data_IF_592766558932
#
_entry.id   IF_592766558932
#
_cell.length_a   1.000
_cell.length_b   1.000
_cell.length_c   1.000
_cell.angle_alpha   90.00
_cell.angle_beta   90.00
_cell.angle_gamma   90.00
#
_symmetry.space_group_name_H-M   'P 1'
#
loop_
_entity.id
_entity.type
_entity.pdbx_description
1 polymer ?
#
# COMPACT_ATOMS: atom_id res chain seq x y z
N UNK A 1 7.64 4.96 -7.88
CA UNK A 1 8.23 6.57 -8.16
C UNK A 1 8.26 6.72 -6.41
N UNK A 2 9.77 7.07 -6.06
CA UNK A 2 10.29 7.39 -4.84
C UNK A 2 11.50 8.07 -4.72
N UNK A 3 11.17 9.54 -3.91
CA UNK A 3 12.66 10.16 -3.47
C UNK A 3 13.89 9.64 -2.85
N UNK A 4 15.11 9.50 -3.72
CA UNK A 4 16.51 9.81 -3.30
C UNK A 4 16.39 10.02 -2.49
N UNK A 5 17.54 9.98 -1.97
CA UNK A 5 18.77 10.78 -0.69
C UNK A 5 18.66 12.20 -1.21
N UNK A 6 19.25 12.24 -2.57
CA UNK A 6 19.42 13.82 -3.03
C UNK A 6 18.17 14.35 -3.37
N UNK A 7 17.22 14.41 -3.02
CA UNK A 7 15.67 14.59 -3.48
C UNK A 7 15.28 14.80 -4.90
N UNK A 8 15.83 13.80 -5.89
CA UNK A 8 15.51 13.34 -7.22
C UNK A 8 14.61 12.40 -6.84
N UNK A 9 13.34 12.42 -8.02
CA UNK A 9 12.51 11.64 -8.13
C UNK A 9 12.75 10.49 -9.18
N UNK A 10 13.08 9.29 -8.65
CA UNK A 10 13.18 8.12 -9.73
C UNK A 10 12.31 7.35 -9.68
N UNK A 11 12.19 6.54 -10.74
CA UNK A 11 11.60 5.45 -11.30
C UNK A 11 11.80 4.59 -11.08
N UNK A 12 11.29 3.36 -10.45
CA UNK A 12 11.67 2.08 -9.98
C UNK A 12 10.59 1.14 -10.72
N UNK A 13 11.46 -0.60 -11.04
CA UNK A 13 10.49 -1.27 -11.72
C UNK A 13 11.27 -2.54 -10.94
N UNK A 14 10.65 -3.38 -10.05
CA UNK A 14 10.99 -4.29 -9.40
C UNK A 14 12.01 -3.88 -8.10
N UNK A 15 12.45 -3.05 -8.05
CA UNK A 15 13.16 -2.41 -6.95
C UNK A 15 14.31 -1.43 -7.62
N UNK A 16 14.57 -2.01 -9.27
CA UNK A 16 15.29 -1.40 -10.23
C UNK A 16 15.44 -0.18 -10.74
N UNK A 17 16.19 0.70 -10.18
CA UNK A 17 15.94 2.07 -10.98
C UNK A 17 16.26 1.88 -12.27
N UNK A 18 14.86 2.80 -13.40
CA UNK A 18 15.37 1.98 -14.51
C UNK A 18 15.31 3.65 -15.30
N UNK A 19 14.83 5.13 -14.66
CA UNK A 19 15.13 6.16 -14.80
C UNK A 19 14.77 7.34 -13.96
N UNK A 20 14.89 8.61 -14.02
CA UNK A 20 14.57 9.52 -13.50
C UNK A 20 13.37 10.82 -14.00
N UNK A 21 12.86 11.04 -13.37
CA UNK A 21 12.21 12.07 -13.60
C UNK A 21 12.98 13.56 -13.46
N UNK A 22 12.23 13.99 -15.21
CA UNK A 22 12.78 15.39 -15.51
C UNK A 22 12.95 16.37 -14.36
N UNK A 23 13.94 17.28 -14.04
CA UNK A 23 13.84 18.36 -13.31
C UNK A 23 12.20 19.32 -13.19
N UNK A 24 12.14 19.32 -14.74
CA UNK A 24 10.96 20.63 -14.94
C UNK A 24 9.43 19.62 -14.44
N UNK A 25 9.53 18.82 -14.54
CA UNK A 25 8.48 17.95 -14.52
C UNK A 25 8.22 17.23 -13.03
N UNK A 26 9.94 17.28 -12.00
CA UNK A 26 9.62 17.20 -10.70
C UNK A 26 8.90 18.26 -9.80
N UNK A 27 9.37 19.13 -10.06
CA UNK A 27 8.86 20.47 -9.02
C UNK A 27 7.00 20.21 -9.03
N UNK A 28 6.36 20.26 -9.78
CA UNK A 28 5.11 20.23 -9.95
C UNK A 28 4.47 19.10 -9.01
N UNK A 29 5.61 17.45 -9.21
CA UNK A 29 4.79 16.10 -8.10
C UNK A 29 5.20 16.46 -7.03
N UNK A 30 6.36 17.73 -6.39
CA UNK A 30 6.86 17.37 -5.15
C UNK A 30 6.31 17.42 -4.11
N UNK A 31 5.35 18.06 -3.45
CA UNK A 31 4.50 18.13 -2.32
C UNK A 31 3.39 17.10 -3.03
N UNK A 32 2.91 16.31 -3.53
CA UNK A 32 2.33 14.62 -3.66
C UNK A 32 3.80 14.02 -3.15
N UNK A 33 4.77 13.63 -3.67
CA UNK A 33 5.56 12.47 -3.10
C UNK A 33 6.20 13.18 -2.17
N UNK A 34 6.68 14.64 -1.21
CA UNK A 34 6.65 14.40 0.43
C UNK A 34 5.50 14.14 1.14
N UNK A 35 4.55 13.69 0.45
CA UNK A 35 3.43 13.41 1.36
C UNK A 35 3.04 12.06 1.24
N UNK A 36 3.41 11.35 -0.01
CA UNK A 36 3.23 10.26 0.10
C UNK A 36 4.60 9.23 0.93
N UNK A 37 5.50 9.82 0.88
CA UNK A 37 6.86 9.30 1.89
C UNK A 37 6.89 9.63 3.21
N UNK A 38 6.06 10.91 3.26
CA UNK A 38 5.49 11.00 5.10
C UNK A 38 4.74 9.97 5.45
N UNK A 39 3.97 9.19 4.44
CA UNK A 39 3.13 8.24 4.60
C UNK A 39 3.68 6.81 4.70
N UNK A 40 4.63 6.64 4.29
CA UNK A 40 5.60 5.74 3.95
C UNK A 40 4.82 4.97 2.50
N UNK A 41 4.11 5.66 1.68
CA UNK A 41 3.70 5.13 0.79
C UNK A 41 4.55 5.74 -0.98
N UNK A 42 4.29 5.25 -1.21
CA UNK A 42 4.83 5.40 -3.40
C UNK A 42 3.89 5.25 -4.07
N UNK A 43 4.36 6.39 -5.27
CA UNK A 43 3.04 6.50 -6.55
C UNK A 43 3.18 5.23 -7.29
N UNK A 44 2.35 4.41 -7.32
CA UNK A 44 2.17 3.55 -8.98
C UNK A 44 1.68 4.18 -9.83
N UNK A 45 2.07 4.02 -11.02
CA UNK A 45 2.02 4.60 -12.20
C UNK A 45 2.40 3.50 -13.82
N UNK A 46 1.74 3.79 -14.39
CA UNK A 46 1.36 2.57 -15.35
C UNK A 46 2.37 3.08 -16.37
N UNK A 47 3.27 1.89 -16.24
CA UNK A 47 4.66 1.97 -17.18
C UNK A 47 4.68 1.15 -18.63
N UNK A 48 5.04 1.24 -19.80
CA UNK A 48 5.38 0.26 -21.12
C UNK A 48 7.00 0.39 -21.03
N UNK A 49 7.11 -0.73 -21.52
CA UNK A 49 8.09 -1.24 -21.56
C UNK A 49 8.56 -1.90 -22.91
N UNK A 50 9.64 -0.89 -23.66
CA UNK A 50 9.82 -1.92 -25.18
C UNK A 50 11.21 -1.94 -25.37
N UNK A 51 11.30 -3.13 -26.23
CA UNK A 51 12.77 -3.12 -26.50
C UNK A 51 12.94 -3.88 -27.88
N UNK A 52 14.32 -3.19 -28.59
CA UNK A 52 14.51 -3.61 -29.92
C UNK A 52 15.68 -4.00 -30.30
N UNK A 53 16.03 -5.16 -30.83
CA UNK A 53 17.33 -5.70 -31.33
C UNK A 53 18.07 -4.94 -32.74
N UNK A 54 17.50 -4.44 -33.17
CA UNK A 54 18.07 -3.69 -34.33
C UNK A 54 18.90 -3.21 -34.42
N UNK A 55 20.03 -2.72 -34.89
CA UNK A 55 21.62 -2.20 -34.88
C UNK A 55 21.90 -2.55 -33.25
N UNK A 56 22.07 -3.00 -32.49
CA UNK A 56 22.22 -3.03 -30.98
C UNK A 56 20.85 -3.22 -29.98
N UNK A 57 21.07 -3.92 -28.79
CA UNK A 57 20.03 -4.38 -27.73
C UNK A 57 19.56 -2.76 -27.35
N UNK A 58 18.51 -2.26 -27.66
CA UNK A 58 17.85 -0.86 -26.98
C UNK A 58 16.41 -1.11 -26.29
N UNK A 59 16.62 -0.36 -25.11
CA UNK A 59 15.28 -0.83 -24.27
C UNK A 59 15.02 0.88 -23.80
N UNK A 60 13.45 0.89 -23.67
CA UNK A 60 12.99 2.17 -22.52
C UNK A 60 11.55 1.78 -22.08
N UNK A 61 11.91 2.78 -21.11
CA UNK A 61 10.81 2.80 -20.31
C UNK A 61 9.79 4.20 -20.54
N UNK A 62 8.66 3.80 -20.67
CA UNK A 62 7.46 5.20 -21.14
C UNK A 62 6.52 5.01 -19.80
N UNK A 63 6.16 5.95 -19.03
CA UNK A 63 5.66 6.05 -18.27
C UNK A 63 4.35 7.19 -18.17
N UNK A 64 3.23 6.48 -17.84
CA UNK A 64 2.46 7.93 -17.53
C UNK A 64 1.83 8.24 -16.48
N UNK A 65 2.21 9.38 -15.93
CA UNK A 65 2.14 10.39 -15.13
C UNK A 65 0.50 10.67 -14.68
N UNK A 66 -0.08 10.75 -14.04
CA UNK A 66 -1.68 11.60 -13.55
C UNK A 66 -1.27 12.84 -13.22
N UNK A 67 -2.27 13.63 -13.54
CA UNK A 67 -1.89 15.33 -13.29
C UNK A 67 -2.06 15.32 -11.61
N UNK A 68 -0.55 16.39 -11.35
CA UNK A 68 -0.44 16.51 -9.91
C UNK A 68 -1.47 16.60 -9.31
N UNK A 69 -2.60 17.57 -9.77
CA UNK A 69 -3.43 17.45 -8.89
C UNK A 69 -4.91 16.64 -9.03
N UNK A 70 -4.80 15.83 -9.67
CA UNK A 70 -5.71 14.09 -9.98
C UNK A 70 -5.21 12.96 -8.61
N UNK A 71 -3.85 13.08 -8.41
CA UNK A 71 -3.03 12.20 -7.10
C UNK A 71 -3.69 12.26 -6.03
N UNK A 72 -4.26 12.02 -5.29
CA UNK A 72 -5.49 12.21 -4.22
C UNK A 72 -4.08 10.69 -2.87
N UNK A 73 -3.77 11.31 -2.56
CA UNK A 73 -3.22 10.27 -1.10
C UNK A 73 -4.03 9.62 -0.73
N UNK A 74 -4.08 8.20 -0.19
CA UNK A 74 -5.12 8.01 0.42
C UNK A 74 -4.61 7.37 1.61
N UNK A 75 -5.93 7.74 2.46
CA UNK A 75 -5.98 7.74 3.83
C UNK A 75 -6.20 6.57 4.51
N UNK A 76 -5.67 6.76 5.84
CA UNK A 76 -5.90 5.42 6.90
C UNK A 76 -4.48 4.32 6.42
N UNK A 77 -3.29 4.33 5.69
CA UNK A 77 -2.74 3.22 5.80
C UNK A 77 -1.92 2.77 7.29
N UNK A 78 -2.08 1.66 7.72
CA UNK A 78 -1.98 1.44 9.15
C UNK A 78 -0.36 1.62 9.41
N UNK A 79 0.18 1.57 10.78
CA UNK A 79 0.98 1.37 10.99
C UNK A 79 1.81 0.25 10.90
N UNK A 80 3.13 -0.66 10.74
CA UNK A 80 3.25 -1.65 10.49
C UNK A 80 3.68 -2.37 9.34
N UNK A 81 3.49 -3.93 9.11
CA UNK A 81 3.87 -4.54 7.89
C UNK A 81 2.54 -5.12 7.61
N UNK A 82 2.18 -4.69 6.36
CA UNK A 82 1.07 -5.03 5.54
C UNK A 82 1.52 -5.67 4.35
N UNK A 83 0.37 -6.51 3.95
CA UNK A 83 0.37 -7.29 2.63
C UNK A 83 -0.83 -6.81 1.93
N UNK A 84 -0.77 -6.18 0.47
CA UNK A 84 -1.36 -5.52 -0.36
C UNK A 84 -2.16 -6.02 -1.72
N UNK A 85 -3.45 -6.40 -1.18
CA UNK A 85 -4.19 -7.02 -2.25
C UNK A 85 -4.17 -6.37 -3.82
N UNK A 86 -4.04 -6.75 -4.94
CA UNK A 86 -3.83 -6.56 -5.73
C UNK A 86 -5.26 -5.79 -6.33
N UNK A 87 -5.23 -4.48 -7.32
CA UNK A 87 -6.03 -4.15 -7.70
C UNK A 87 -7.37 -5.20 -8.30
N UNK A 88 -8.65 -5.26 -7.92
CA UNK A 88 -9.32 -5.81 -8.76
C UNK A 88 -10.90 -5.29 -8.49
N UNK A 89 -11.77 -5.99 -8.67
CA UNK A 89 -13.18 -5.52 -8.75
C UNK A 89 -14.12 -4.86 -7.81
N UNK A 90 -14.92 -4.51 -8.15
CA UNK A 90 -15.83 -3.10 -6.63
C UNK A 90 -15.90 -4.51 -5.97
N UNK A 91 -15.97 -4.14 -4.64
CA UNK A 91 -16.53 -5.37 -3.50
C UNK A 91 -17.44 -3.72 -2.42
N UNK A 92 -18.67 -4.55 -2.41
CA UNK A 92 -19.12 -3.15 -1.41
C UNK A 92 -19.47 -3.83 0.04
N UNK A 93 -19.09 -2.57 0.89
CA UNK A 93 -19.03 -2.70 2.01
C UNK A 93 -20.46 -2.58 2.78
N UNK A 94 -20.97 -3.30 3.65
CA UNK A 94 -22.25 -3.72 4.33
C UNK A 94 -21.62 -2.92 5.65
N UNK A 95 -23.56 -2.25 6.20
CA UNK A 95 -23.31 -1.90 7.36
C UNK A 95 -22.46 -0.54 8.10
N UNK A 96 -22.48 0.18 6.70
CA UNK A 96 -21.63 1.47 6.65
C UNK A 96 -22.81 2.67 7.53
N UNK A 97 -23.90 2.34 7.47
CA UNK A 97 -25.29 3.01 8.09
C UNK A 97 -24.50 3.89 9.51
N UNK A 98 -23.98 2.09 10.14
CA UNK A 98 -23.47 1.94 11.99
C UNK A 98 -23.19 2.81 12.36
N UNK A 99 -21.32 3.37 11.15
CA UNK A 99 -20.58 3.81 11.20
C UNK A 99 -20.81 5.61 10.25
N UNK A 100 -21.23 5.91 9.83
CA UNK A 100 -21.91 7.24 9.41
C UNK A 100 -20.78 8.29 9.66
N UNK A 101 -21.02 7.98 11.41
CA UNK A 101 -19.90 9.37 11.66
C UNK A 101 -18.46 9.52 11.38
N UNK A 102 -17.89 7.96 11.52
CA UNK A 102 -16.51 7.85 11.46
C UNK A 102 -16.31 8.03 9.75
N UNK A 103 -16.89 7.61 8.86
CA UNK A 103 -17.10 7.61 7.04
C UNK A 103 -17.16 9.31 6.98
N UNK A 104 -17.99 9.84 7.27
CA UNK A 104 -17.93 11.62 6.94
C UNK A 104 -16.81 12.30 7.94
N UNK A 105 -16.10 11.53 9.04
CA UNK A 105 -14.76 12.36 9.38
C UNK A 105 -13.86 11.82 8.41
N UNK A 106 -13.44 10.53 7.78
CA UNK A 106 -12.70 10.49 6.94
C UNK A 106 -12.72 11.51 5.36
N UNK A 107 -14.01 11.48 5.18
CA UNK A 107 -14.33 12.20 4.27
C UNK A 107 -13.70 13.75 4.33
N UNK A 108 -13.92 14.35 5.58
CA UNK A 108 -13.41 15.59 5.78
C UNK A 108 -13.87 16.61 5.34
N UNK A 109 -15.08 16.82 4.61
CA UNK A 109 -15.91 17.64 3.89
C UNK A 109 -15.87 17.18 2.66
N UNK A 110 -15.00 16.59 1.60
CA UNK A 110 -14.90 15.99 0.41
C UNK A 110 -16.30 15.30 0.18
N UNK A 111 -16.62 15.15 -1.40
CA UNK A 111 -17.08 14.07 -1.84
C UNK A 111 -16.82 12.90 -1.75
N UNK A 112 -15.56 12.64 -2.23
CA UNK A 112 -14.79 11.05 -2.10
C UNK A 112 -13.18 11.33 -2.44
N UNK A 113 -12.88 10.40 -1.26
CA UNK A 113 -11.74 10.03 -0.79
C UNK A 113 -11.21 8.82 -1.21
N UNK A 114 -9.99 8.61 -1.70
CA UNK A 114 -9.51 7.43 -2.06
C UNK A 114 -9.06 6.78 -0.47
N UNK A 115 -8.89 5.80 0.55
CA UNK A 115 -8.92 5.00 1.30
C UNK A 115 -7.99 3.33 1.26
N UNK A 116 -6.86 3.73 2.01
CA UNK A 116 -6.92 2.17 2.26
C UNK A 116 -7.21 1.39 3.29
N UNK A 117 -8.32 0.06 3.25
CA UNK A 117 -8.86 -0.53 4.07
C UNK A 117 -8.10 -1.82 4.34
N UNK A 118 -8.03 -1.53 6.04
CA UNK A 118 -8.00 -2.57 6.40
C UNK A 118 -8.84 -3.98 6.88
N UNK A 119 -8.59 -5.58 6.25
CA UNK A 119 -9.51 -6.12 6.32
C UNK A 119 -8.97 -7.22 7.36
N UNK A 120 -9.67 -7.80 8.31
CA UNK A 120 -9.45 -8.23 9.44
C UNK A 120 -10.86 -9.40 9.37
N UNK A 121 -10.58 -10.44 10.50
CA UNK A 121 -11.87 -11.60 11.08
C UNK A 121 -12.63 -10.71 11.98
N UNK A 122 -13.50 -10.87 11.96
CA UNK A 122 -14.88 -10.08 12.58
C UNK A 122 -15.83 -11.34 13.03
N UNK A 123 -16.08 -11.74 14.15
CA UNK A 123 -17.17 -12.30 14.56
C UNK A 123 -18.36 -11.49 14.87
N UNK A 124 -19.46 -11.75 14.02
CA UNK A 124 -20.36 -11.30 14.03
C UNK A 124 -21.44 -12.28 14.79
N UNK A 125 -22.09 -11.49 15.59
CA UNK A 125 -23.08 -12.07 16.62
C UNK A 125 -24.56 -11.56 16.21
N UNK A 126 -25.24 -12.91 15.99
CA UNK A 126 -26.35 -13.42 15.17
C UNK A 126 -27.54 -13.82 16.95
N UNK A 127 -28.76 -13.76 16.41
CA UNK A 127 -30.04 -13.93 17.53
C UNK A 127 -29.43 -15.48 18.50
N UNK A 128 -28.98 -16.16 17.20
CA UNK A 128 -29.16 -17.68 17.66
C UNK A 128 -27.55 -18.52 17.56
N UNK A 129 -26.87 -17.60 16.40
CA UNK A 129 -25.50 -17.85 16.20
C UNK A 129 -24.28 -17.03 16.05
N UNK A 130 -23.65 -17.38 16.07
CA UNK A 130 -22.26 -16.73 15.63
C UNK A 130 -21.45 -16.82 14.27
N UNK A 131 -21.11 -15.95 13.26
CA UNK A 131 -20.54 -15.87 12.22
C UNK A 131 -19.22 -15.28 11.92
N UNK A 132 -18.08 -15.60 11.58
CA UNK A 132 -16.59 -14.78 11.40
C UNK A 132 -17.08 -14.27 9.65
N UNK A 133 -16.93 -13.10 9.60
CA UNK A 133 -16.94 -12.27 8.89
C UNK A 133 -16.01 -11.54 8.49
N UNK A 134 -15.51 -10.76 7.53
CA UNK A 134 -14.52 -9.94 7.12
C UNK A 134 -14.89 -8.29 7.89
N UNK A 135 -14.37 -7.53 8.55
CA UNK A 135 -14.52 -6.64 9.34
C UNK A 135 -13.66 -5.34 8.14
N UNK A 136 -13.88 -4.57 7.95
CA UNK A 136 -13.31 -3.17 7.38
C UNK A 136 -12.96 -2.23 7.94
N UNK A 137 -11.47 -1.68 8.28
CA UNK A 137 -11.41 -0.61 9.03
C UNK A 137 -10.72 0.39 8.35
N UNK A 138 -10.35 1.47 8.66
CA UNK A 138 -9.60 2.58 7.37
C UNK A 138 -9.16 3.53 8.82
N UNK A 139 -7.68 3.52 8.99
CA UNK A 139 -6.81 4.04 10.15
C UNK A 139 -7.02 3.24 11.41
N UNK A 140 -7.57 2.10 11.20
CA UNK A 140 -7.68 1.28 12.99
C UNK A 140 -8.94 1.76 13.16
N UNK A 141 -10.23 2.45 12.91
CA UNK A 141 -11.35 2.60 13.10
C UNK A 141 -12.62 1.69 11.93
N UNK A 142 -13.35 0.98 12.76
CA UNK A 142 -13.80 0.49 12.19
C UNK A 142 -15.20 1.05 11.38
N UNK A 143 -15.43 0.37 9.80
CA UNK A 143 -16.26 1.46 8.91
C UNK A 143 -17.39 0.46 8.47
N UNK A 144 -17.65 -0.57 8.65
CA UNK A 144 -18.70 -1.76 7.87
C UNK A 144 -17.86 -3.02 8.00
N UNK A 145 -18.36 -3.80 7.35
CA UNK A 145 -18.25 -5.57 7.22
C UNK A 145 -18.38 -5.78 5.83
N UNK A 146 -17.65 -6.93 5.15
CA UNK A 146 -18.43 -7.50 4.18
C UNK A 146 -19.83 -8.40 4.53
N UNK A 147 -20.32 -8.60 3.31
CA UNK A 147 -21.64 -9.88 3.14
C UNK A 147 -21.01 -11.30 3.28
N UNK A 148 -21.58 -12.11 4.38
CA UNK A 148 -21.36 -13.34 4.36
C UNK A 148 -20.81 -13.96 3.78
N UNK A 149 -21.15 -13.58 1.96
CA UNK A 149 -20.70 -14.74 0.88
C UNK A 149 -19.81 -14.46 0.36
N UNK A 150 -19.39 -12.50 0.23
CA UNK A 150 -18.00 -11.83 0.20
C UNK A 150 -17.01 -12.25 1.31
N UNK A 151 -17.56 -12.26 2.43
CA UNK A 151 -16.01 -12.50 3.71
C UNK A 151 -15.86 -14.14 3.10
N UNK A 152 -16.51 -15.09 2.88
CA UNK A 152 -16.08 -16.31 2.42
C UNK A 152 -14.99 -16.51 1.52
N UNK A 153 -14.74 -15.55 0.44
CA UNK A 153 -13.59 -15.43 -0.25
C UNK A 153 -12.13 -14.63 -0.02
N UNK A 154 -12.42 -13.59 1.18
CA UNK A 154 -11.35 -13.57 1.61
C UNK A 154 -11.26 -13.85 3.05
N UNK A 155 -11.92 -14.10 4.22
CA UNK A 155 -11.05 -14.83 5.11
C UNK A 155 -10.13 -15.69 5.16
N UNK A 156 -9.61 -16.74 4.13
CA UNK A 156 -8.53 -17.55 4.01
C UNK A 156 -7.34 -16.65 3.90
N UNK A 157 -7.23 -15.61 3.27
CA UNK A 157 -6.19 -14.84 3.03
C UNK A 157 -6.46 -13.79 4.08
N UNK A 158 -7.51 -13.28 4.54
CA UNK A 158 -7.14 -12.35 6.03
C UNK A 158 -6.17 -13.19 7.06
N UNK A 159 -7.01 -14.87 7.69
CA UNK A 159 -6.74 -15.40 8.93
C UNK A 159 -5.08 -15.62 9.00
N UNK A 160 -4.54 -15.90 6.93
CA UNK A 160 -2.96 -16.19 6.63
C UNK A 160 -2.36 -14.99 7.14
N UNK A 161 -2.77 -14.28 6.63
CA UNK A 161 -1.95 -12.42 7.27
C UNK A 161 -2.26 -12.58 8.87
N UNK A 162 -3.27 -12.43 9.46
CA UNK A 162 -3.28 -12.55 11.23
C UNK A 162 -2.26 -13.35 11.20
N UNK A 163 -2.42 -14.71 11.07
CA UNK A 163 -1.55 -15.95 11.94
C UNK A 163 0.03 -14.98 11.67
N UNK A 164 0.26 -14.80 10.50
CA UNK A 164 1.93 -14.47 10.32
C UNK A 164 2.07 -12.58 10.67
N UNK A 165 0.99 -11.89 11.79
CA UNK A 165 1.16 -10.45 12.15
C UNK A 165 1.55 -9.49 11.59
N UNK A 166 0.99 -9.53 10.27
CA UNK A 166 0.70 -8.82 8.86
C UNK A 166 -0.41 -8.31 8.94
N UNK A 167 -1.09 -7.14 8.57
CA UNK A 167 -2.46 -6.59 7.88
C UNK A 167 -2.67 -6.69 6.82
N UNK A 168 -3.57 -7.41 6.47
CA UNK A 168 -4.23 -7.27 4.86
C UNK A 168 -5.07 -6.17 4.89
N UNK A 169 -4.19 -5.42 3.46
CA UNK A 169 -5.41 -4.01 3.16
C UNK A 169 -5.51 -3.91 1.78
N UNK A 170 -6.38 -3.00 1.43
CA UNK A 170 -6.72 -2.83 -0.25
C UNK A 170 -6.91 -1.77 -1.09
N UNK A 171 -7.03 -0.99 -1.34
CA UNK A 171 -7.22 0.09 -2.17
C UNK A 171 -9.37 0.27 -1.59
N UNK A 172 -9.67 1.34 -1.36
CA UNK A 172 -11.02 1.48 -1.51
C UNK A 172 -11.18 2.98 -1.56
N UNK A 173 -12.41 3.56 -1.13
CA UNK A 173 -12.93 4.37 -1.74
C UNK A 173 -14.29 4.77 -0.89
N UNK A 174 -14.30 5.35 -0.36
CA UNK A 174 -15.61 6.73 0.26
C UNK A 174 -15.82 7.64 -0.51
N UNK A 175 -17.24 7.86 -0.36
CA UNK A 175 -17.72 8.76 -1.35
C UNK A 175 -19.17 9.40 -0.59
N UNK A 176 -20.09 10.58 -0.47
CA UNK A 176 -20.97 10.87 -0.14
C UNK A 176 -21.06 12.09 0.23
N UNK A 177 -22.16 12.50 0.87
CA UNK A 177 -22.78 13.72 1.74
C UNK A 177 -22.70 13.31 2.94
N UNK A 178 -23.10 14.20 4.14
CA UNK A 178 -24.23 14.25 5.06
C UNK A 178 -25.35 13.21 5.28
N UNK A 179 -26.15 12.99 4.14
CA UNK A 179 -27.29 12.28 3.54
C UNK A 179 -27.32 10.91 3.97
N UNK A 180 -25.88 10.50 2.96
CA UNK A 180 -25.20 9.05 2.67
C UNK A 180 -24.12 8.76 2.03
N UNK A 181 -23.68 8.03 2.68
CA UNK A 181 -22.53 7.62 2.76
C UNK A 181 -21.64 6.17 2.37
N UNK A 182 -21.31 6.08 1.49
CA UNK A 182 -21.24 4.69 0.68
C UNK A 182 -19.80 4.19 1.03
N UNK A 183 -18.88 2.59 0.68
CA UNK A 183 -17.65 2.81 0.66
C UNK A 183 -17.39 1.27 0.20
N UNK A 184 -16.50 1.48 -0.47
CA UNK A 184 -16.72 0.38 -1.99
C UNK A 184 -15.27 -0.11 -1.97
N UNK A 185 -14.53 -1.38 -1.84
CA UNK A 185 -13.41 -2.15 -2.02
C UNK A 185 -12.81 -1.72 -3.45
N UNK A 186 -11.30 -1.99 -3.81
CA UNK A 186 -11.16 -2.44 -5.06
C UNK A 186 -10.30 -3.31 -4.91
N UNK A 187 -10.31 -4.75 -4.88
CA UNK A 187 -9.59 -5.69 -4.93
C UNK A 187 -9.74 -6.82 -5.12
N UNK A 188 -8.90 -7.44 -5.86
CA UNK A 188 -8.68 -9.22 -6.01
C UNK A 188 -9.63 -10.33 -4.93
N UNK A 189 -9.96 -11.05 -5.23
CA UNK A 189 -10.73 -11.65 -4.32
C UNK A 189 -9.94 -12.88 -3.63
N UNK A 190 -10.03 -12.92 -2.54
CA UNK A 190 -8.91 -14.02 -2.00
C UNK A 190 -9.01 -15.26 -2.57
N UNK A 191 -9.67 -15.99 -2.68
CA UNK A 191 -10.10 -17.09 -3.89
C UNK A 191 -9.79 -17.03 -5.12
N UNK A 192 -9.26 -15.76 -5.51
CA UNK A 192 -8.93 -15.55 -7.42
C UNK A 192 -7.50 -15.00 -7.57
N UNK A 193 -6.44 -15.25 -5.65
CA UNK A 193 -5.49 -14.55 -5.84
C UNK A 193 -4.56 -16.41 -6.45
N UNK A 194 -3.15 -15.94 -7.06
CA UNK A 194 -2.19 -16.64 -7.71
C UNK A 194 -2.09 -18.17 -6.46
N UNK A 195 -1.87 -19.17 -6.52
CA UNK A 195 -1.68 -20.02 -5.27
C UNK A 195 -0.47 -19.39 -4.37
N UNK A 196 0.91 -18.75 -5.20
CA UNK A 196 2.09 -18.15 -4.99
C UNK A 196 1.87 -16.72 -3.90
N UNK A 197 1.00 -16.32 -4.25
CA UNK A 197 0.51 -14.95 -3.85
C UNK A 197 0.72 -14.82 -2.29
N UNK A 198 0.15 -16.09 -1.36
CA UNK A 198 0.19 -15.70 -0.22
C UNK A 198 1.68 -16.55 0.50
N UNK A 199 2.45 -16.87 -0.61
CA UNK A 199 3.66 -17.46 0.14
C UNK A 199 4.89 -15.89 0.15
N UNK A 200 4.30 -15.38 -1.27
CA UNK A 200 5.38 -14.31 -1.60
C UNK A 200 5.23 -13.61 -0.61
N UNK A 201 3.68 -13.02 -0.45
CA UNK A 201 3.30 -11.52 0.06
C UNK A 201 3.34 -11.66 1.64
N UNK A 202 2.85 -13.28 2.13
CA UNK A 202 2.82 -12.91 3.57
C UNK A 202 3.93 -13.70 4.11
N UNK A 203 3.71 -14.94 3.97
CA UNK A 203 5.05 -15.85 4.01
C UNK A 203 6.61 -15.75 4.53
N UNK A 204 7.03 -15.45 3.33
CA UNK A 204 8.23 -14.85 2.99
C UNK A 204 8.41 -13.57 3.61
N UNK A 205 7.64 -12.66 3.37
CA UNK A 205 7.42 -11.18 4.06
C UNK A 205 7.73 -11.10 5.69
N UNK A 206 6.96 -12.37 6.28
CA UNK A 206 6.80 -12.30 7.83
C UNK A 206 8.39 -12.93 8.20
N UNK A 207 8.99 -13.88 7.39
CA UNK A 207 9.89 -14.84 7.54
C UNK A 207 11.19 -13.63 7.88
N UNK A 208 11.23 -12.54 6.80
CA UNK A 208 12.11 -11.59 6.32
C UNK A 208 12.50 -10.74 7.46
N UNK A 209 10.68 -9.91 8.11
CA UNK A 209 10.93 -9.33 9.22
C UNK A 209 11.09 -9.75 10.55
N UNK A 210 11.16 -11.38 10.75
CA UNK A 210 11.98 -11.75 12.12
C UNK A 210 13.05 -11.93 11.40
N UNK A 211 14.05 -12.23 10.90
CA UNK A 211 15.14 -12.20 10.42
C UNK A 211 16.18 -11.04 10.66
N UNK A 212 15.22 -10.11 10.01
CA UNK A 212 16.26 -8.57 10.38
C UNK A 212 15.63 -8.12 11.69
N UNK A 213 15.17 -8.54 13.01
CA UNK A 213 14.94 -7.96 14.24
C UNK A 213 15.41 -8.82 14.78
N UNK A 214 16.43 -10.22 14.63
CA UNK A 214 17.57 -10.94 15.02
C UNK A 214 18.60 -10.50 14.83
N UNK A 215 18.77 -9.60 13.77
CA UNK A 215 20.29 -8.79 13.30
C UNK A 215 20.89 -8.06 14.46
N UNK A 216 22.16 -8.54 15.49
CA UNK A 216 22.31 -7.44 16.74
C UNK A 216 22.79 -6.09 15.53
N UNK A 217 22.43 -5.05 16.22
CA UNK A 217 23.18 -3.53 16.24
C UNK A 217 24.50 -3.67 16.22
N UNK A 218 25.32 -4.29 15.60
CA UNK A 218 26.42 -4.41 16.00
C UNK A 218 27.81 -4.95 14.59
N UNK A 219 27.60 -3.29 13.79
CA UNK A 219 28.70 -3.08 12.57
C UNK A 219 28.73 -1.78 12.29
N UNK A 220 28.52 -1.10 12.68
CA UNK A 220 28.35 0.83 12.48
C UNK A 220 29.33 1.67 13.37
N UNK A 221 30.62 0.87 13.60
CA UNK A 221 31.84 1.89 14.65
C UNK A 221 32.78 1.00 14.33
N UNK A 222 33.53 0.89 12.97
CA UNK A 222 35.44 1.08 12.93
C UNK A 222 35.36 1.37 11.46
N UNK A 223 35.81 2.45 11.31
CA UNK A 223 36.34 3.09 10.06
C UNK A 223 37.44 4.41 10.25
N UNK A 224 37.63 4.74 11.26
CA UNK A 224 38.21 5.98 11.24
C UNK A 224 39.90 5.32 11.18
N UNK A 225 40.41 5.23 9.70
CA UNK A 225 41.21 5.40 9.15
C UNK A 225 41.95 7.01 9.42
N UNK A 226 43.23 6.44 10.64
CA UNK A 226 44.39 7.58 10.28
C UNK A 226 44.88 8.05 9.26
N UNK A 227 44.74 9.24 8.32
CA UNK A 227 45.21 9.66 7.75
C UNK A 227 47.10 10.25 8.47
N UNK A 228 48.02 9.77 8.45
CA UNK A 228 49.22 9.91 8.80
C UNK A 228 49.91 10.61 7.91
N UNK A 229 50.00 11.86 8.13
CA UNK A 229 50.75 13.29 7.12
C UNK A 229 52.56 12.69 8.08
N UNK A 230 52.79 12.32 6.64
CA UNK A 230 54.24 12.72 6.34
C UNK A 230 54.74 13.46 5.12
N UNK A 231 55.18 14.51 5.18
CA UNK A 231 55.77 15.56 4.95
C UNK A 231 57.76 15.23 5.20
N UNK A 232 58.46 14.52 4.08
CA UNK A 232 59.48 15.27 4.37
C UNK A 232 60.42 15.15 3.12
N UNK A 233 60.67 16.08 2.36
CA UNK A 233 62.02 16.41 1.48
C UNK A 233 61.53 16.01 -0.15
#
# INVERSE_FOLDING_TARGET
MRLTPNHKLAVFIDDVQVGMVPDEARESYRHVVEELHSSHQCLLVPASIWMTRQNGFKAGVSVKFPLPDEVKVPVGMPSGPVAILPQGRKVQVTGEENHTEALLGLLAGEHSVPVVAELESFIKKLKTTERTVVGVKVGGVMVGLLSTQMSQHFLPVVEACEEAGITLVCSGRITGNQLKVDMVLEAVKGSELPPEWINDNVYRYAKRLAGQAGAPESSLHQGESSYDDRVAE
#
